data_IF_795352296156
#
_entry.id   IF_795352296156
#
_cell.length_a   1.000
_cell.length_b   1.000
_cell.length_c   1.000
_cell.angle_alpha   90.00
_cell.angle_beta   90.00
_cell.angle_gamma   90.00
#
_symmetry.space_group_name_H-M   'P 1'
#
loop_
_entity.id
_entity.type
_entity.pdbx_description
1 polymer ?
#
# COMPACT_ATOMS: atom_id res chain seq x y z
N UNK A 1 -14.02 -0.95 -3.84
CA UNK A 1 -13.84 -2.15 -4.53
C UNK A 1 -13.33 -3.46 -3.15
N UNK A 2 -14.26 -4.05 -2.70
CA UNK A 2 -13.75 -5.37 -1.81
C UNK A 2 -11.76 -5.63 -1.97
N UNK A 3 -11.31 -6.13 -0.34
CA UNK A 3 -10.19 -7.01 -0.93
C UNK A 3 -10.08 -7.98 -1.98
N UNK A 4 -8.72 -7.82 -2.83
CA UNK A 4 -8.51 -9.06 -3.78
C UNK A 4 -9.94 -9.37 -5.38
N UNK A 5 -10.34 -7.78 -5.44
CA UNK A 5 -11.79 -7.73 -6.50
C UNK A 5 -10.86 -7.06 -7.96
N UNK A 6 -9.53 -7.32 -7.66
CA UNK A 6 -8.99 -6.89 -8.82
C UNK A 6 -8.65 -4.59 -8.74
N UNK A 7 -9.43 -4.01 -7.88
CA UNK A 7 -9.61 -2.52 -7.94
C UNK A 7 -8.80 -1.88 -8.78
N UNK A 8 -6.91 -2.28 -8.53
CA UNK A 8 -5.90 -1.43 -9.54
C UNK A 8 -5.73 -1.85 -11.07
N UNK A 9 -6.06 -3.40 -11.05
CA UNK A 9 -6.24 -4.00 -12.91
C UNK A 9 -7.58 -2.63 -12.85
N UNK A 10 -8.68 -3.22 -12.63
CA UNK A 10 -9.58 -2.00 -13.24
C UNK A 10 -9.30 -0.97 -13.29
N UNK A 11 -8.54 -0.25 -12.82
CA UNK A 11 -8.31 1.60 -12.63
C UNK A 11 -7.47 1.26 -13.73
N UNK A 12 -6.32 0.22 -13.68
CA UNK A 12 -4.95 0.11 -15.36
C UNK A 12 -5.89 0.48 -16.56
N UNK A 13 -6.74 -0.87 -16.32
CA UNK A 13 -7.26 -0.97 -17.71
C UNK A 13 -8.79 0.63 -18.18
N UNK A 14 -8.85 1.52 -17.23
CA UNK A 14 -9.60 2.55 -17.09
C UNK A 14 -9.10 3.45 -17.88
N UNK A 15 -7.65 3.59 -17.03
CA UNK A 15 -6.56 4.72 -17.22
C UNK A 15 -6.65 4.12 -18.75
N UNK A 16 -6.14 3.21 -19.09
CA UNK A 16 -5.63 2.56 -20.87
C UNK A 16 -6.85 3.15 -21.76
N UNK A 17 -7.99 2.95 -21.49
CA UNK A 17 -8.96 3.26 -22.46
C UNK A 17 -9.64 5.03 -22.15
N UNK A 18 -9.28 5.73 -21.23
CA UNK A 18 -9.29 6.71 -20.82
C UNK A 18 -8.14 7.84 -21.71
N UNK A 19 -7.29 7.43 -21.90
CA UNK A 19 -6.04 7.58 -22.80
C UNK A 19 -6.51 7.63 -24.22
N UNK A 20 -6.70 6.72 -24.47
CA UNK A 20 -7.39 5.77 -26.20
C UNK A 20 -8.20 6.63 -26.17
N UNK A 21 -8.93 7.10 -26.09
CA UNK A 21 -10.28 7.25 -26.38
C UNK A 21 -10.35 9.07 -26.42
N UNK A 22 -9.51 9.32 -25.56
CA UNK A 22 -9.34 11.01 -25.41
C UNK A 22 -8.73 11.57 -25.86
N UNK A 23 -7.35 10.58 -26.26
CA UNK A 23 -6.43 11.30 -27.00
C UNK A 23 -5.39 12.06 -25.31
N UNK A 24 -5.61 12.15 -24.70
CA UNK A 24 -5.16 13.12 -23.58
C UNK A 24 -4.68 12.42 -22.36
N UNK A 25 -3.96 13.53 -22.12
CA UNK A 25 -3.10 13.06 -20.55
C UNK A 25 -3.66 12.56 -19.82
N UNK A 26 -3.77 11.40 -19.12
CA UNK A 26 -4.71 11.08 -17.76
C UNK A 26 -3.71 11.53 -16.22
N UNK A 27 -4.23 11.67 -15.26
CA UNK A 27 -3.53 12.22 -13.95
C UNK A 27 -4.04 10.69 -13.28
N UNK A 28 -3.60 10.18 -13.08
CA UNK A 28 -3.25 8.87 -11.68
C UNK A 28 -2.65 9.28 -10.60
N UNK A 29 -3.66 9.60 -9.58
CA UNK A 29 -3.00 9.91 -8.33
C UNK A 29 -3.47 8.60 -7.20
N UNK A 30 -3.08 8.33 -5.66
CA UNK A 30 -3.41 7.94 -4.53
C UNK A 30 -2.47 9.11 -3.28
N UNK A 31 -3.17 8.56 -2.26
CA UNK A 31 -2.55 9.22 -1.34
C UNK A 31 -1.35 8.79 -0.68
N UNK A 32 -1.18 7.63 -0.91
CA UNK A 32 0.03 6.57 -0.70
C UNK A 32 1.23 6.48 -2.10
N UNK A 33 2.35 6.51 -1.24
CA UNK A 33 3.23 6.44 -2.81
C UNK A 33 3.37 5.07 -3.51
N UNK A 34 3.02 3.77 -2.32
CA UNK A 34 2.78 2.31 -2.41
C UNK A 34 2.01 2.18 -3.44
N UNK A 35 0.62 2.78 -3.32
CA UNK A 35 -0.59 2.45 -3.99
C UNK A 35 -0.28 3.40 -5.64
N UNK A 36 0.53 4.75 -5.72
CA UNK A 36 0.95 5.33 -6.83
C UNK A 36 1.74 4.02 -7.41
N UNK A 37 3.10 3.51 -7.21
CA UNK A 37 4.33 2.51 -7.66
C UNK A 37 3.01 1.38 -8.34
N UNK A 38 2.50 0.51 -6.96
CA UNK A 38 1.52 -0.58 -7.82
C UNK A 38 1.02 0.02 -9.18
N UNK A 39 -0.05 1.09 -8.93
CA UNK A 39 -0.70 1.57 -10.34
C UNK A 39 0.12 1.90 -11.60
N UNK A 40 1.19 2.40 -10.89
CA UNK A 40 2.23 2.64 -11.98
C UNK A 40 2.31 1.54 -12.91
N UNK A 41 3.51 0.71 -12.03
CA UNK A 41 3.53 -0.84 -12.73
C UNK A 41 2.12 -1.31 -13.45
N UNK A 42 1.30 -1.34 -13.06
CA UNK A 42 0.42 -2.10 -13.78
C UNK A 42 -0.24 -1.17 -15.44
N UNK A 43 -0.17 0.09 -15.00
CA UNK A 43 -0.62 0.83 -16.34
C UNK A 43 0.82 0.49 -17.13
N UNK A 44 2.00 0.45 -16.90
CA UNK A 44 2.76 0.53 -17.63
C UNK A 44 3.36 -0.94 -18.41
N UNK A 45 2.55 -1.87 -18.38
CA UNK A 45 2.60 -3.20 -18.45
C UNK A 45 1.23 -2.86 -19.70
N UNK A 46 0.19 -1.81 -19.95
CA UNK A 46 -0.49 -1.65 -20.87
C UNK A 46 0.69 -1.30 -22.04
N UNK A 47 1.18 -0.68 -21.86
CA UNK A 47 2.45 -0.11 -23.38
C UNK A 47 2.11 1.37 -23.47
N UNK A 48 1.26 1.94 -22.33
CA UNK A 48 1.13 3.41 -21.95
C UNK A 48 2.61 4.10 -21.74
N UNK A 49 2.95 5.37 -22.32
CA UNK A 49 4.25 5.88 -21.84
C UNK A 49 3.89 6.67 -20.72
N UNK A 50 4.17 5.99 -19.33
CA UNK A 50 3.93 6.53 -18.16
C UNK A 50 5.05 7.10 -17.47
N UNK A 51 5.09 8.18 -16.75
CA UNK A 51 5.55 8.98 -15.82
C UNK A 51 5.46 9.20 -14.19
N UNK A 52 6.10 8.72 -13.33
CA UNK A 52 5.93 8.88 -12.26
C UNK A 52 6.49 9.97 -11.84
N UNK A 53 5.83 10.95 -10.84
CA UNK A 53 6.13 11.68 -10.33
C UNK A 53 6.25 11.80 -8.97
N UNK A 54 7.40 12.08 -8.76
CA UNK A 54 7.43 12.42 -7.10
C UNK A 54 8.41 13.44 -6.41
N UNK A 55 8.24 13.75 -4.88
CA UNK A 55 8.63 14.90 -3.92
C UNK A 55 10.37 14.74 -4.10
N UNK A 56 10.84 15.46 -4.47
CA UNK A 56 12.53 15.69 -3.89
C UNK A 56 12.80 14.81 -3.30
N UNK A 57 12.57 15.05 -2.18
CA UNK A 57 12.67 13.91 -0.80
C UNK A 57 12.47 12.58 -1.01
N UNK A 58 12.01 12.04 -1.94
CA UNK A 58 12.05 10.80 -2.29
C UNK A 58 13.00 10.34 -3.50
N UNK A 59 13.71 11.37 -4.24
CA UNK A 59 14.71 10.73 -5.35
C UNK A 59 15.57 10.01 -4.98
N UNK A 60 16.02 10.01 -3.89
CA UNK A 60 16.90 9.28 -3.41
C UNK A 60 16.28 7.89 -2.84
N UNK A 61 14.98 7.40 -2.60
CA UNK A 61 14.72 6.42 -2.49
C UNK A 61 14.20 4.94 -3.57
N UNK A 62 14.52 3.97 -3.21
CA UNK A 62 14.32 2.95 -4.42
C UNK A 62 13.16 2.61 -4.40
N UNK A 63 12.47 2.58 -5.85
CA UNK A 63 11.29 2.02 -6.00
C UNK A 63 11.03 0.91 -6.91
N UNK A 64 10.05 -0.44 -6.96
CA UNK A 64 9.95 -1.08 -7.54
C UNK A 64 9.66 -0.32 -9.18
N UNK A 65 9.05 0.49 -9.48
CA UNK A 65 8.73 1.69 -10.35
C UNK A 65 9.88 2.77 -10.89
N UNK A 66 11.26 2.44 -10.20
CA UNK A 66 12.54 3.47 -10.41
C UNK A 66 12.41 3.84 -11.90
N UNK A 67 12.58 2.64 -12.42
CA UNK A 67 12.65 2.85 -14.45
C UNK A 67 11.81 3.91 -14.80
N UNK A 68 10.67 4.15 -13.76
CA UNK A 68 9.66 5.08 -14.85
C UNK A 68 9.87 6.53 -13.64
N UNK A 69 10.26 6.63 -12.89
CA UNK A 69 10.68 7.90 -12.10
C UNK A 69 11.49 9.20 -12.72
N UNK A 70 10.47 10.20 -13.27
CA UNK A 70 10.65 11.45 -13.86
C UNK A 70 12.27 12.46 -13.56
N UNK A 71 12.72 11.96 -12.99
CA UNK A 71 14.21 12.41 -12.04
C UNK A 71 15.86 11.19 -13.28
N UNK A 72 14.76 9.98 -12.77
CA UNK A 72 15.63 8.80 -13.40
C UNK A 72 15.66 8.94 -14.98
N UNK A 73 14.14 9.07 -15.68
CA UNK A 73 14.28 8.49 -17.24
C UNK A 73 14.70 10.11 -17.49
N UNK A 74 14.89 11.32 -16.67
CA UNK A 74 15.26 12.72 -17.20
C UNK A 74 17.22 11.91 -17.89
N UNK A 75 17.54 11.46 -16.92
CA UNK A 75 19.48 11.23 -16.88
C UNK A 75 19.10 10.04 -17.80
N UNK A 76 18.22 9.23 -18.24
CA UNK A 76 18.10 8.12 -19.79
C UNK A 76 18.27 8.79 -20.83
N UNK A 77 17.11 10.54 -20.90
CA UNK A 77 16.76 10.55 -22.17
C UNK A 77 18.54 10.76 -23.36
N UNK A 78 18.38 10.31 -24.78
CA UNK A 78 18.98 10.28 -25.31
C UNK A 78 19.17 11.45 -25.74
N UNK A 79 20.77 12.31 -26.09
CA UNK A 79 20.99 13.32 -25.66
C UNK A 79 21.33 14.38 -25.01
N UNK A 80 21.59 13.56 -23.36
CA UNK A 80 21.55 14.33 -22.48
C UNK A 80 22.97 14.12 -22.14
N UNK A 81 24.03 14.30 -21.78
CA UNK A 81 25.02 13.58 -22.03
C UNK A 81 25.57 14.87 -21.16
N UNK A 82 25.58 15.93 -21.30
CA UNK A 82 25.94 17.16 -20.39
C UNK A 82 25.32 17.16 -18.86
N UNK A 83 23.70 16.93 -19.12
CA UNK A 83 22.96 16.93 -17.94
C UNK A 83 23.81 15.68 -16.98
N UNK A 84 23.88 13.99 -17.68
CA UNK A 84 24.34 12.97 -17.18
C UNK A 84 26.17 13.56 -16.30
N UNK A 85 27.13 14.35 -17.12
CA UNK A 85 28.51 14.69 -16.38
C UNK A 85 28.11 15.36 -15.24
N UNK A 86 27.11 16.68 -15.79
CA UNK A 86 26.68 17.63 -14.69
C UNK A 86 26.54 16.85 -13.01
N UNK A 87 25.56 15.55 -13.23
CA UNK A 87 24.54 14.90 -12.53
C UNK A 87 25.59 14.20 -11.41
N UNK A 88 26.37 13.78 -12.01
CA UNK A 88 27.95 12.88 -12.09
C UNK A 88 28.88 13.72 -11.04
N UNK A 89 29.11 14.74 -11.56
CA UNK A 89 29.59 16.08 -10.97
C UNK A 89 29.58 16.24 -9.09
N UNK A 90 28.49 16.28 -9.50
CA UNK A 90 27.52 16.73 -8.49
C UNK A 90 27.64 15.55 -6.95
N UNK A 91 27.42 14.19 -7.77
CA UNK A 91 27.14 13.12 -6.43
C UNK A 91 28.61 12.77 -6.31
N UNK A 92 30.04 13.22 -7.26
CA UNK A 92 31.04 13.35 -6.87
C UNK A 92 31.50 14.26 -5.78
N UNK A 93 31.15 15.01 -6.38
CA UNK A 93 31.95 16.57 -5.24
C UNK A 93 31.24 17.15 -4.46
N UNK A 94 29.72 16.58 -4.31
CA UNK A 94 28.52 17.15 -3.39
C UNK A 94 27.93 18.69 -3.49
N UNK A 95 28.91 19.46 -4.48
CA UNK A 95 28.28 20.49 -4.67
C UNK A 95 28.89 20.80 -6.54
N UNK A 96 27.92 21.70 -7.06
CA UNK A 96 28.32 22.34 -8.18
C UNK A 96 28.30 23.62 -8.26
N UNK A 97 29.36 24.71 -8.93
CA UNK A 97 29.64 25.93 -9.00
C UNK A 97 28.29 26.61 -9.59
N UNK A 98 28.42 28.01 -9.00
CA UNK A 98 26.80 28.63 -9.11
C UNK A 98 26.20 28.88 -10.52
N UNK A 99 27.59 28.54 -11.69
CA UNK A 99 27.15 28.47 -13.29
C UNK A 99 26.78 27.19 -13.78
N UNK A 100 27.23 26.04 -13.06
CA UNK A 100 26.90 24.82 -13.46
C UNK A 100 25.32 24.05 -13.18
N UNK A 101 24.97 24.71 -11.44
CA UNK A 101 23.73 24.88 -11.02
C UNK A 101 22.69 25.40 -11.89
N UNK A 102 23.41 26.30 -11.90
CA UNK A 102 22.11 27.35 -13.14
C UNK A 102 21.85 26.21 -14.32
N UNK A 103 23.14 25.93 -15.28
CA UNK A 103 22.62 25.15 -16.19
C UNK A 103 21.91 23.67 -15.90
N UNK A 104 22.37 22.81 -15.08
CA UNK A 104 21.58 21.85 -14.62
C UNK A 104 20.33 21.90 -14.33
N UNK A 105 20.22 22.55 -13.45
CA UNK A 105 18.54 23.25 -13.37
C UNK A 105 18.12 23.16 -15.05
N UNK A 106 18.50 23.92 -15.52
CA UNK A 106 17.63 24.30 -16.73
C UNK A 106 17.54 22.86 -17.26
N UNK A 107 19.01 22.12 -17.48
CA UNK A 107 18.73 20.95 -18.64
C UNK A 107 17.80 19.83 -17.91
N UNK A 108 17.63 19.90 -16.82
CA UNK A 108 17.04 19.08 -15.94
C UNK A 108 15.50 19.59 -16.17
N UNK A 109 14.75 20.41 -16.01
CA UNK A 109 13.77 21.39 -16.33
C UNK A 109 13.36 21.65 -17.25
N UNK A 110 13.96 21.46 -18.42
CA UNK A 110 13.63 21.13 -20.39
C UNK A 110 13.81 19.70 -20.31
N UNK A 111 14.46 18.78 -19.51
CA UNK A 111 13.85 17.20 -20.04
C UNK A 111 12.45 16.70 -19.48
N UNK A 112 12.61 17.12 -18.02
CA UNK A 112 11.42 17.10 -16.77
C UNK A 112 10.16 17.70 -17.75
N UNK A 113 10.03 18.87 -18.63
CA UNK A 113 8.99 18.96 -19.70
C UNK A 113 8.83 18.13 -20.41
N UNK A 114 10.37 17.74 -21.34
CA UNK A 114 9.58 17.00 -22.48
C UNK A 114 9.35 15.74 -22.15
N UNK A 115 9.68 15.10 -20.83
CA UNK A 115 8.98 13.87 -20.53
C UNK A 115 7.60 13.98 -19.94
N UNK A 116 7.09 14.81 -19.43
CA UNK A 116 5.76 14.95 -18.86
C UNK A 116 4.69 15.19 -20.09
N UNK A 117 5.45 15.91 -21.07
CA UNK A 117 4.48 17.00 -22.09
C UNK A 117 4.48 15.32 -23.16
N UNK A 118 5.60 14.43 -23.22
CA UNK A 118 5.21 13.33 -24.19
C UNK A 118 4.68 11.90 -23.45
N UNK A 119 4.61 11.89 -22.33
CA UNK A 119 3.60 11.07 -21.72
C UNK A 119 2.27 10.86 -21.76
N UNK A 120 1.54 9.79 -22.01
CA UNK A 120 0.45 8.93 -21.89
C UNK A 120 -0.52 9.18 -20.44
N UNK A 121 0.38 9.14 -19.48
CA UNK A 121 -0.18 9.35 -18.39
C UNK A 121 0.66 9.51 -17.29
N UNK A 122 0.61 10.61 -16.28
CA UNK A 122 1.35 10.92 -15.38
C UNK A 122 0.82 10.56 -13.81
N UNK A 123 1.59 9.73 -13.18
CA UNK A 123 1.60 9.12 -11.91
C UNK A 123 2.16 9.71 -10.49
N UNK A 124 1.06 10.30 -9.51
CA UNK A 124 1.90 11.07 -8.51
C UNK A 124 1.17 10.34 -7.44
N UNK A 125 1.35 11.29 -6.24
CA UNK A 125 0.53 11.29 -4.96
C UNK A 125 -0.14 12.28 -5.00
N UNK A 126 -1.49 12.74 -4.49
CA UNK A 126 -2.81 13.32 -4.45
C UNK A 126 -2.22 14.75 -4.12
N UNK A 127 -1.08 14.89 -3.14
CA UNK A 127 -0.51 15.74 -2.90
C UNK A 127 0.47 16.33 -3.85
N UNK A 128 1.32 15.62 -4.67
CA UNK A 128 2.53 15.96 -5.48
C UNK A 128 1.53 16.56 -6.81
N UNK A 129 0.39 16.06 -6.87
CA UNK A 129 -0.87 16.69 -8.09
C UNK A 129 -0.58 18.24 -8.52
N UNK A 130 0.18 19.26 -7.22
CA UNK A 130 0.35 20.14 -6.51
C UNK A 130 1.44 21.09 -6.84
N UNK A 131 2.31 19.97 -7.96
CA UNK A 131 3.69 20.39 -8.27
C UNK A 131 3.82 21.17 -9.12
N UNK A 132 4.75 22.52 -9.04
CA UNK A 132 4.91 23.36 -9.94
C UNK A 132 5.54 22.98 -11.22
N UNK A 133 5.59 21.48 -11.44
CA UNK A 133 6.09 21.09 -12.79
C UNK A 133 5.25 20.43 -13.58
N UNK A 134 3.86 20.44 -12.85
CA UNK A 134 2.14 20.11 -13.37
C UNK A 134 1.46 21.17 -14.02
N UNK A 135 1.52 22.37 -13.26
CA UNK A 135 0.77 23.39 -13.33
C UNK A 135 0.23 24.06 -15.26
N UNK A 136 1.55 23.71 -15.97
CA UNK A 136 1.62 23.62 -17.22
C UNK A 136 1.35 22.87 -18.35
N UNK A 137 0.04 21.87 -17.38
CA UNK A 137 -0.28 20.52 -17.89
C UNK A 137 -1.60 20.66 -17.89
N UNK A 138 -2.66 20.27 -18.78
CA UNK A 138 -4.06 19.86 -19.12
C UNK A 138 -4.71 18.65 -18.72
N UNK A 139 -5.20 17.89 -17.88
CA UNK A 139 -5.66 16.76 -17.27
C UNK A 139 -7.52 16.77 -17.73
N UNK A 140 -7.72 15.91 -18.97
CA UNK A 140 -9.19 16.33 -18.77
C UNK A 140 -9.76 14.78 -17.61
N UNK A 141 -9.02 14.00 -17.61
CA UNK A 141 -9.57 12.57 -16.62
C UNK A 141 -8.40 12.39 -15.47
N UNK A 142 -9.33 12.51 -14.23
CA UNK A 142 -8.46 11.54 -13.61
C UNK A 142 -9.21 10.90 -12.59
N UNK A 143 -7.99 9.66 -11.94
CA UNK A 143 -8.04 8.75 -11.46
C UNK A 143 -6.99 8.62 -10.19
N UNK A 144 -8.31 8.70 -9.20
CA UNK A 144 -7.84 9.08 -7.72
C UNK A 144 -8.21 7.10 -7.39
N UNK A 145 -6.91 6.41 -7.05
CA UNK A 145 -6.89 5.26 -6.45
C UNK A 145 -6.76 5.10 -4.74
N UNK A 146 -7.26 4.57 -4.13
CA UNK A 146 -6.93 4.60 -2.88
C UNK A 146 -7.97 5.44 -2.22
N UNK A 147 -8.78 5.97 -2.89
CA UNK A 147 -9.72 7.70 -2.34
C UNK A 147 -10.22 7.99 -1.01
N UNK A 148 -10.22 6.36 -0.88
CA UNK A 148 -10.90 6.40 0.70
C UNK A 148 -10.07 6.64 1.90
N UNK A 149 -8.64 6.54 1.48
CA UNK A 149 -7.82 7.10 2.61
C UNK A 149 -7.20 7.95 2.65
N UNK A 150 -7.72 9.03 1.83
CA UNK A 150 -7.55 10.26 1.80
C UNK A 150 -8.66 11.38 2.28
N UNK A 151 -8.14 12.22 3.04
CA UNK A 151 -9.16 13.63 3.36
C UNK A 151 -9.92 14.43 2.83
N UNK A 152 -10.74 14.88 2.98
CA UNK A 152 -11.10 15.28 1.37
C UNK A 152 -10.40 16.73 0.47
N UNK A 153 -10.05 17.33 1.85
CA UNK A 153 -9.04 18.63 0.80
C UNK A 153 -7.86 17.69 -0.21
N UNK A 154 -7.47 16.58 0.73
CA UNK A 154 -6.34 15.97 -0.01
C UNK A 154 -6.85 15.73 -1.22
N UNK A 155 -7.59 15.05 -1.87
CA UNK A 155 -8.59 14.18 -2.49
C UNK A 155 -8.84 15.09 -3.10
N UNK A 156 -9.48 16.45 -2.87
CA UNK A 156 -9.31 17.84 -4.03
C UNK A 156 -8.20 18.40 -4.87
N UNK A 157 -6.82 18.26 -4.20
CA UNK A 157 -5.63 19.04 -4.75
C UNK A 157 -5.13 18.26 -6.26
N UNK A 158 -5.27 17.24 -6.73
CA UNK A 158 -5.43 16.49 -8.06
C UNK A 158 -6.67 17.16 -8.86
N UNK A 159 -7.65 17.63 -8.49
CA UNK A 159 -8.82 17.95 -9.05
C UNK A 159 -8.87 19.42 -9.44
N UNK A 160 -8.01 20.13 -8.59
CA UNK A 160 -7.54 21.28 -8.99
C UNK A 160 -7.05 21.75 -10.45
N UNK A 161 -6.66 20.54 -10.63
CA UNK A 161 -5.82 20.59 -12.13
C UNK A 161 -6.48 21.35 -13.31
N UNK A 162 -5.97 21.78 -14.34
CA UNK A 162 -6.39 22.68 -15.75
C UNK A 162 -7.35 21.78 -16.62
N UNK A 163 -8.29 22.00 -16.44
CA UNK A 163 -9.31 21.07 -17.90
C UNK A 163 -9.77 20.11 -17.10
N UNK A 164 -9.86 19.70 -16.15
CA UNK A 164 -10.36 18.16 -15.31
C UNK A 164 -12.19 18.16 -15.27
N UNK A 165 -12.61 17.56 -16.41
CA UNK A 165 -13.89 17.29 -16.69
C UNK A 165 -14.69 15.71 -16.25
N UNK A 166 -13.65 14.52 -16.27
CA UNK A 166 -14.19 13.44 -15.91
C UNK A 166 -13.44 13.44 -14.80
N UNK A 167 -14.02 12.37 -13.11
CA UNK A 167 -13.00 11.56 -12.56
C UNK A 167 -13.79 10.71 -11.99
N UNK A 168 -12.63 9.74 -11.67
CA UNK A 168 -12.83 8.24 -11.26
C UNK A 168 -12.30 8.23 -9.74
N UNK A 169 -12.90 7.68 -8.80
CA UNK A 169 -12.50 7.74 -7.17
C UNK A 169 -12.67 6.37 -7.45
N UNK A 170 -11.79 5.46 -7.00
CA UNK A 170 -11.63 4.06 -6.41
C UNK A 170 -11.43 3.93 -5.29
N UNK A 171 -11.97 3.44 -3.82
CA UNK A 171 -12.01 2.89 -2.91
C UNK A 171 -12.35 2.08 -2.36
N UNK A 172 -12.61 2.02 -1.15
CA UNK A 172 -13.07 1.07 -0.24
C UNK A 172 -13.51 1.83 1.41
N UNK A 173 -14.92 1.59 1.79
CA UNK A 173 -15.38 2.53 2.61
C UNK A 173 -15.45 1.58 3.74
N UNK A 174 -15.10 0.21 3.70
CA UNK A 174 -15.57 -1.07 4.61
C UNK A 174 -13.53 -1.34 4.97
N UNK A 175 -12.74 -0.87 4.00
CA UNK A 175 -11.23 -0.72 4.85
C UNK A 175 -10.76 0.80 5.60
N UNK A 176 -9.05 1.11 5.86
CA UNK A 176 -8.79 2.07 6.52
C UNK A 176 -9.13 3.48 5.94
N UNK A 177 -10.05 4.41 6.53
CA UNK A 177 -10.33 5.77 6.30
C UNK A 177 -8.64 6.67 6.31
N UNK A 178 -9.20 7.97 6.15
CA UNK A 178 -8.23 8.25 6.74
C UNK A 178 -7.23 8.92 7.47
N UNK A 179 -6.30 9.04 7.90
CA UNK A 179 -5.87 8.97 9.88
C UNK A 179 -5.63 11.12 9.65
N UNK A 180 -6.43 11.03 10.90
CA UNK A 180 -6.14 12.74 11.25
C UNK A 180 -5.87 12.92 12.99
N UNK A 181 -4.74 13.00 13.19
CA UNK A 181 -3.92 12.99 14.11
C UNK A 181 -5.04 13.86 15.67
N UNK A 182 -5.43 14.95 14.88
CA UNK A 182 -6.10 15.90 15.45
C UNK A 182 -7.48 15.41 15.94
N UNK A 183 -7.77 15.26 17.33
CA UNK A 183 -9.08 14.07 17.60
C UNK A 183 -10.47 15.74 17.26
N UNK A 184 -10.26 16.69 17.40
CA UNK A 184 -11.15 17.84 16.94
C UNK A 184 -11.23 17.91 15.96
N UNK A 185 -10.52 17.55 14.71
CA UNK A 185 -10.42 18.16 13.38
C UNK A 185 -11.02 16.81 13.04
N UNK A 186 -11.15 15.50 13.21
CA UNK A 186 -11.84 14.02 13.29
C UNK A 186 -12.97 13.99 13.71
N UNK A 187 -13.50 14.45 14.99
CA UNK A 187 -14.78 14.46 15.32
C UNK A 187 -15.49 15.48 14.76
N UNK A 188 -14.71 16.60 13.89
CA UNK A 188 -15.47 18.01 13.27
C UNK A 188 -15.52 17.15 11.43
N UNK A 189 -15.08 15.77 11.34
CA UNK A 189 -15.35 15.25 9.76
C UNK A 189 -14.57 15.23 8.84
N UNK A 190 -13.36 15.46 9.26
CA UNK A 190 -11.93 15.46 8.58
C UNK A 190 -11.48 14.36 8.51
N UNK A 191 -12.00 13.35 8.93
CA UNK A 191 -11.68 11.89 8.75
C UNK A 191 -13.05 11.21 8.02
N UNK A 192 -13.90 11.71 7.32
CA UNK A 192 -14.84 11.26 6.20
C UNK A 192 -14.03 11.77 4.63
N UNK A 193 -13.50 10.62 4.09
CA UNK A 193 -13.26 10.99 2.81
C UNK A 193 -14.01 11.59 1.87
N UNK A 194 -13.88 12.13 0.46
CA UNK A 194 -14.88 12.54 -0.47
C UNK A 194 -15.33 11.21 -0.99
N UNK A 195 -14.80 10.34 -0.98
CA UNK A 195 -15.39 9.15 -1.54
C UNK A 195 -16.93 8.90 -0.48
N UNK A 196 -16.56 8.68 0.64
CA UNK A 196 -17.69 8.58 2.00
C UNK A 196 -18.90 9.68 1.59
N UNK A 197 -18.17 10.61 1.43
CA UNK A 197 -19.74 11.85 1.45
C UNK A 197 -20.29 11.49 0.16
N UNK A 198 -19.57 11.50 -0.66
CA UNK A 198 -20.56 11.25 -2.09
C UNK A 198 -21.19 10.05 -2.36
N UNK A 199 -21.29 8.73 -1.70
CA UNK A 199 -21.73 7.54 -1.39
C UNK A 199 -23.09 8.23 -0.32
N UNK A 200 -23.06 8.98 0.42
CA UNK A 200 -23.40 9.79 1.93
C UNK A 200 -25.02 10.89 0.72
N UNK A 201 -24.38 11.24 -0.34
CA UNK A 201 -25.08 11.97 -0.93
C UNK A 201 -26.12 11.57 -2.24
N UNK A 202 -26.03 9.70 -2.39
CA UNK A 202 -26.83 9.54 -2.91
C UNK A 202 -26.11 8.58 -4.14
N UNK A 203 -24.81 9.17 -4.33
CA UNK A 203 -23.94 8.78 -5.46
C UNK A 203 -23.72 7.00 -4.99
N UNK A 204 -24.55 6.02 -6.03
CA UNK A 204 -24.11 4.76 -5.93
C UNK A 204 -22.35 3.95 -6.25
N UNK A 205 -21.54 3.90 -5.42
CA UNK A 205 -20.56 3.09 -6.41
C UNK A 205 -20.82 1.69 -6.90
N UNK A 206 -20.22 1.59 -8.10
CA UNK A 206 -20.09 0.25 -8.71
C UNK A 206 -19.14 -0.99 -7.97
N UNK A 207 -19.45 -1.61 -7.53
CA UNK A 207 -19.10 -2.76 -6.37
C UNK A 207 -18.25 -3.66 -7.04
N UNK A 208 -16.84 -4.20 -7.57
CA UNK A 208 -16.59 -5.45 -7.81
C UNK A 208 -16.79 -6.16 -7.01
N UNK A 209 -17.61 -7.54 -7.18
CA UNK A 209 -18.10 -8.62 -6.32
C UNK A 209 -17.02 -10.09 -6.37
N UNK A 210 -15.86 -10.43 -7.37
CA UNK A 210 -15.49 -11.60 -7.52
C UNK A 210 -14.09 -11.31 -7.07
N UNK A 211 -13.79 -11.69 -5.62
CA UNK A 211 -12.03 -11.96 -5.04
C UNK A 211 -11.33 -13.08 -5.75
N UNK A 212 -10.04 -12.88 -5.93
CA UNK A 212 -9.41 -13.48 -6.39
C UNK A 212 -7.83 -13.62 -5.81
N UNK A 213 -7.99 -12.99 -4.51
CA UNK A 213 -6.57 -13.15 -3.80
C UNK A 213 -6.81 -14.43 -2.82
N UNK A 214 -7.68 -14.47 -1.69
CA UNK A 214 -8.00 -15.06 -0.67
C UNK A 214 -8.07 -16.63 -1.08
N UNK A 215 -8.06 -17.84 -0.52
CA UNK A 215 -8.68 -18.96 -0.11
C UNK A 215 -9.99 -18.74 0.17
N UNK A 216 -11.19 -19.68 -0.18
CA UNK A 216 -12.74 -19.23 0.17
C UNK A 216 -12.94 -19.13 1.60
N UNK A 217 -12.17 -20.32 2.48
CA UNK A 217 -12.36 -20.34 3.94
C UNK A 217 -12.12 -18.78 4.68
N UNK A 218 -11.12 -17.61 4.04
CA UNK A 218 -10.08 -16.78 4.74
C UNK A 218 -11.26 -15.80 4.23
N UNK A 219 -12.19 -15.74 2.93
CA UNK A 219 -13.17 -14.47 2.62
C UNK A 219 -14.27 -14.60 3.42
N UNK A 220 -14.55 -15.72 3.73
CA UNK A 220 -16.07 -16.43 4.47
C UNK A 220 -16.14 -15.06 5.04
N UNK A 221 -15.56 -15.19 6.42
CA UNK A 221 -16.35 -14.06 7.65
C UNK A 221 -15.94 -12.64 7.14
N UNK A 222 -14.95 -11.90 6.24
CA UNK A 222 -14.90 -10.46 5.96
C UNK A 222 -16.05 -10.05 5.12
N UNK A 223 -16.16 -11.33 3.74
CA UNK A 223 -17.61 -11.01 3.10
C UNK A 223 -18.67 -10.59 3.59
N UNK A 224 -19.46 -11.92 5.15
CA UNK A 224 -19.97 -11.60 5.37
C UNK A 224 -20.39 -10.55 6.63
N UNK A 225 -19.34 -10.05 7.45
CA UNK A 225 -19.46 -9.26 8.13
C UNK A 225 -18.99 -7.73 7.60
N UNK A 226 -18.25 -7.71 6.34
CA UNK A 226 -18.00 -6.50 5.81
C UNK A 226 -18.53 -6.22 4.73
N UNK A 227 -19.34 -7.29 4.18
CA UNK A 227 -19.93 -7.11 2.34
C UNK A 227 -20.62 -7.78 2.48
N UNK A 228 -21.97 -7.93 3.96
CA UNK A 228 -23.26 -8.48 3.64
C UNK A 228 -23.27 -9.73 2.90
N UNK A 229 -22.12 -10.55 2.65
CA UNK A 229 -22.27 -11.56 2.24
C UNK A 229 -22.31 -11.54 0.69
N UNK A 230 -21.91 -10.86 -0.07
CA UNK A 230 -21.99 -10.31 -1.49
C UNK A 230 -20.60 -10.74 -2.20
N UNK A 231 -19.50 -10.87 -1.77
CA UNK A 231 -17.97 -11.14 -1.97
C UNK A 231 -18.29 -12.36 -2.65
N UNK A 232 -17.98 -12.89 -3.75
CA UNK A 232 -17.43 -13.77 -4.55
C UNK A 232 -16.32 -14.29 -4.57
N UNK A 233 -15.87 -15.56 -4.91
CA UNK A 233 -14.88 -16.19 -4.96
C UNK A 233 -14.70 -16.95 -6.23
N UNK A 234 -13.37 -15.93 -7.49
CA UNK A 234 -12.68 -16.05 -8.11
C UNK A 234 -12.01 -17.32 -8.32
N UNK A 235 -11.30 -17.70 -7.28
CA UNK A 235 -10.30 -18.82 -6.93
C UNK A 235 -10.57 -19.98 -6.56
N UNK A 236 -10.33 -20.51 -6.26
CA UNK A 236 -10.70 -22.28 -6.09
C UNK A 236 -9.93 -22.66 -4.48
N UNK A 237 -10.52 -23.43 -3.70
CA UNK A 237 -9.71 -24.18 -2.95
C UNK A 237 -8.48 -24.80 -3.64
N UNK A 238 -8.49 -25.28 -4.37
CA UNK A 238 -7.44 -25.83 -4.44
C UNK A 238 -6.38 -25.15 -4.86
N UNK A 239 -7.26 -24.37 -6.08
CA UNK A 239 -5.97 -22.96 -6.23
C UNK A 239 -5.32 -22.00 -5.11
N UNK A 240 -5.47 -22.13 -4.32
CA UNK A 240 -5.01 -22.05 -2.75
C UNK A 240 -4.91 -22.75 -1.94
N UNK A 241 -4.35 -24.31 -2.42
CA UNK A 241 -4.34 -25.14 -1.58
C UNK A 241 -2.98 -25.19 -0.92
N UNK A 242 -2.46 -25.60 0.54
CA UNK A 242 -1.24 -25.52 0.65
C UNK A 242 -1.16 -27.05 1.37
N UNK A 243 -1.78 -27.73 0.60
CA UNK A 243 -1.36 -29.13 1.06
C UNK A 243 -0.29 -29.97 0.73
N UNK A 244 0.06 -29.41 0.42
CA UNK A 244 1.54 -29.53 -0.16
C UNK A 244 3.11 -29.12 0.93
N UNK A 245 2.57 -28.32 1.58
CA UNK A 245 3.23 -27.84 2.76
C UNK A 245 3.29 -28.27 3.86
N UNK A 246 3.02 -29.36 4.48
CA UNK A 246 2.58 -30.35 5.59
C UNK A 246 3.26 -29.37 7.17
N UNK A 247 2.66 -27.93 6.46
CA UNK A 247 1.63 -27.60 8.22
C UNK A 247 0.77 -28.14 8.74
N UNK A 248 1.03 -28.15 9.92
CA UNK A 248 0.02 -28.59 10.69
C UNK A 248 -0.93 -27.85 11.16
N UNK A 249 -1.92 -27.13 10.42
CA UNK A 249 -2.99 -27.07 10.43
C UNK A 249 -3.83 -27.59 10.93
N UNK A 250 -5.03 -27.02 12.18
CA UNK A 250 -5.81 -27.81 12.83
C UNK A 250 -6.83 -28.47 12.10
N UNK A 251 -7.20 -27.82 10.75
CA UNK A 251 -7.94 -28.29 9.91
C UNK A 251 -7.85 -28.00 8.13
N UNK A 252 -7.15 -29.68 8.20
CA UNK A 252 -6.62 -29.60 6.69
C UNK A 252 -6.70 -28.67 5.32
N UNK A 253 -8.22 -28.71 5.90
CA UNK A 253 -9.23 -28.15 4.31
C UNK A 253 -9.29 -26.06 5.15
N UNK A 254 -9.15 -26.06 6.14
CA UNK A 254 -8.89 -24.40 6.33
C UNK A 254 -7.67 -24.21 6.90
N UNK A 255 -6.95 -23.20 6.53
CA UNK A 255 -6.09 -22.74 6.07
C UNK A 255 -5.68 -21.23 6.96
N UNK A 256 -6.46 -21.51 8.05
CA UNK A 256 -6.69 -20.41 9.48
C UNK A 256 -6.88 -20.92 10.74
N UNK A 257 -6.16 -20.52 11.68
CA UNK A 257 -6.36 -20.62 13.32
C UNK A 257 -6.77 -19.80 14.19
N UNK A 258 -7.14 -19.55 15.00
CA UNK A 258 -6.67 -18.54 16.12
C UNK A 258 -5.91 -19.44 16.82
N UNK A 259 -4.46 -19.19 17.48
CA UNK A 259 -3.71 -19.57 18.00
C UNK A 259 -3.64 -19.11 19.75
N UNK A 260 -4.71 -19.35 20.46
CA UNK A 260 -4.48 -19.02 21.81
C UNK A 260 -3.32 -18.81 23.25
N UNK A 261 -3.07 -17.75 23.49
CA UNK A 261 -1.87 -17.96 23.90
C UNK A 261 -2.41 -16.74 25.70
N UNK A 262 -1.44 -17.57 26.66
CA UNK A 262 -1.79 -17.13 28.13
C UNK A 262 -0.23 -15.94 28.29
N UNK A 263 -0.78 -14.90 27.73
CA UNK A 263 0.14 -13.60 28.50
C UNK A 263 -0.17 -12.39 29.02
N UNK A 264 0.66 -11.50 29.51
CA UNK A 264 0.28 -10.54 29.48
C UNK A 264 0.72 -9.16 28.81
N UNK A 265 -0.18 -8.09 28.54
CA UNK A 265 0.52 -6.96 28.00
C UNK A 265 1.38 -6.06 28.48
N UNK A 266 2.96 -5.71 28.20
CA UNK A 266 3.54 -4.49 28.55
C UNK A 266 3.43 -3.42 27.61
N UNK A 267 3.90 -2.25 28.47
CA UNK A 267 4.19 -0.82 27.95
C UNK A 267 5.49 -0.65 27.81
N UNK A 268 5.27 -0.37 26.43
CA UNK A 268 6.76 -0.41 25.57
C UNK A 268 7.49 0.52 25.70
N UNK A 269 8.83 0.11 25.92
CA UNK A 269 9.68 1.04 26.40
C UNK A 269 10.09 3.10 25.81
N UNK A 270 9.55 3.30 25.26
CA UNK A 270 8.70 4.56 24.80
C UNK A 270 7.54 5.41 25.42
N UNK A 271 6.69 4.70 26.35
CA UNK A 271 5.67 4.83 27.34
C UNK A 271 4.58 5.14 26.35
N UNK A 272 3.96 4.48 25.30
CA UNK A 272 3.09 4.93 24.33
C UNK A 272 2.64 3.89 23.53
N UNK A 273 3.14 2.73 23.67
CA UNK A 273 2.73 1.33 22.68
C UNK A 273 2.38 0.41 23.41
N UNK A 274 2.33 -0.79 23.22
CA UNK A 274 1.93 -2.18 23.88
C UNK A 274 3.00 -3.13 23.42
N UNK A 275 3.16 -4.47 23.66
CA UNK A 275 4.07 -5.25 23.79
C UNK A 275 3.36 -6.94 24.65
N UNK A 276 3.46 -7.88 23.34
CA UNK A 276 3.39 -8.94 24.42
C UNK A 276 4.18 -10.19 24.22
N UNK A 277 5.09 -10.49 25.18
CA UNK A 277 6.26 -11.39 24.71
C UNK A 277 5.78 -12.81 24.80
N UNK A 278 4.77 -13.13 25.45
CA UNK A 278 4.41 -14.65 25.22
C UNK A 278 4.00 -14.72 23.48
N UNK A 279 3.46 -13.62 23.33
CA UNK A 279 2.41 -14.09 21.20
C UNK A 279 3.83 -13.48 20.93
N UNK A 280 4.84 -12.87 21.18
CA UNK A 280 6.12 -12.67 20.02
C UNK A 280 6.78 -14.30 20.00
N UNK A 281 7.19 -14.68 20.90
CA UNK A 281 7.67 -16.05 20.75
C UNK A 281 6.73 -17.16 20.37
N UNK A 282 5.70 -17.09 20.16
CA UNK A 282 4.26 -18.12 19.68
C UNK A 282 5.02 -17.71 18.24
N UNK A 283 4.71 -16.36 17.78
CA UNK A 283 5.05 -16.08 16.42
C UNK A 283 6.51 -16.06 16.30
N UNK A 284 7.09 -16.03 16.46
CA UNK A 284 8.62 -16.95 16.09
C UNK A 284 8.50 -18.11 15.90
N UNK A 285 8.17 -18.77 16.83
CA UNK A 285 7.96 -20.45 16.54
C UNK A 285 6.98 -21.01 14.89
N UNK A 286 5.94 -20.04 14.85
CA UNK A 286 4.97 -20.43 13.81
C UNK A 286 5.85 -19.99 12.54
N UNK A 287 6.51 -18.70 12.45
CA UNK A 287 6.81 -18.12 11.68
C UNK A 287 8.53 -19.02 10.74
N UNK A 288 9.21 -19.55 12.05
CA UNK A 288 10.34 -20.61 12.02
C UNK A 288 9.83 -21.66 11.32
N UNK A 289 8.66 -22.33 11.54
CA UNK A 289 7.79 -23.52 11.29
C UNK A 289 7.71 -23.60 9.53
N UNK A 290 7.13 -22.26 9.15
CA UNK A 290 6.74 -22.13 7.78
C UNK A 290 7.87 -21.86 7.03
N UNK A 291 8.73 -21.09 7.29
CA UNK A 291 10.36 -21.17 6.58
C UNK A 291 11.08 -22.85 6.36
N UNK A 292 10.82 -23.46 7.85
CA UNK A 292 11.19 -24.55 7.40
C UNK A 292 10.75 -26.13 6.42
N UNK A 293 9.67 -25.42 6.59
CA UNK A 293 8.89 -25.99 5.58
C UNK A 293 8.51 -25.61 4.01
N UNK A 294 9.41 -24.63 3.47
CA UNK A 294 9.71 -23.71 2.33
C UNK A 294 9.33 -22.73 1.95
N UNK A 295 8.36 -22.11 2.95
CA UNK A 295 7.66 -20.97 2.72
C UNK A 295 8.78 -19.89 2.44
N UNK A 296 9.07 -18.82 1.26
CA UNK A 296 9.79 -17.53 1.01
C UNK A 296 9.82 -16.93 1.87
N UNK A 297 10.81 -16.28 2.20
CA UNK A 297 10.41 -14.93 3.70
C UNK A 297 9.73 -14.15 3.05
N UNK A 298 9.80 -13.62 2.10
CA UNK A 298 9.21 -12.50 1.03
C UNK A 298 8.21 -12.88 0.89
N UNK A 299 7.26 -13.93 1.21
CA UNK A 299 6.27 -14.25 1.06
C UNK A 299 4.95 -14.20 2.48
N UNK A 300 5.90 -14.03 3.56
CA UNK A 300 5.36 -14.45 5.02
C UNK A 300 5.01 -12.73 5.34
N UNK A 301 4.31 -12.73 6.33
CA UNK A 301 3.74 -11.27 6.87
C UNK A 301 3.56 -11.41 7.99
N UNK A 302 4.15 -10.76 9.06
CA UNK A 302 3.48 -10.38 10.39
C UNK A 302 2.88 -8.96 10.40
N UNK A 303 1.36 -9.12 10.67
CA UNK A 303 0.70 -7.74 11.12
C UNK A 303 0.57 -7.92 12.16
N UNK A 304 0.97 -6.63 13.30
CA UNK A 304 0.83 -6.23 14.45
C UNK A 304 0.03 -4.83 14.89
N UNK A 305 -0.84 -4.47 15.69
CA UNK A 305 -1.17 -3.14 15.54
C UNK A 305 -0.25 -1.98 16.58
N UNK A 306 -0.26 -3.01 17.33
CA UNK A 306 1.43 -1.95 17.94
C UNK A 306 2.78 -1.47 17.61
N UNK A 307 3.22 -0.41 17.77
CA UNK A 307 4.40 -0.49 16.75
C UNK A 307 5.72 -0.86 17.91
N UNK A 308 5.18 -0.88 19.49
CA UNK A 308 5.79 -1.68 20.38
C UNK A 308 6.10 -2.89 20.05
N UNK A 309 4.96 -3.69 19.93
CA UNK A 309 5.10 -5.10 19.14
C UNK A 309 6.02 -5.26 17.80
N UNK A 310 5.58 -4.20 17.05
CA UNK A 310 6.34 -4.60 15.24
C UNK A 310 8.02 -4.57 15.82
N UNK A 311 9.05 -3.38 16.78
CA UNK A 311 9.75 -3.31 17.22
C UNK A 311 10.64 -4.48 17.97
N UNK A 312 9.59 -5.03 19.11
CA UNK A 312 9.77 -6.27 19.53
C UNK A 312 9.82 -7.52 18.87
N UNK A 313 9.26 -7.27 18.11
CA UNK A 313 9.32 -9.15 17.24
C UNK A 313 10.68 -8.80 16.33
N UNK A 314 11.10 -7.51 15.62
CA UNK A 314 12.35 -7.60 14.76
C UNK A 314 13.15 -7.74 15.40
N UNK A 315 12.92 -7.41 16.75
CA UNK A 315 14.41 -7.56 17.70
C UNK A 315 14.35 -9.03 18.17
N UNK A 316 13.29 -9.44 18.32
CA UNK A 316 12.90 -11.06 18.58
C UNK A 316 13.82 -12.11 18.04
N UNK A 317 13.47 -11.93 16.53
CA UNK A 317 13.80 -12.37 15.56
C UNK A 317 15.58 -12.36 15.38
N UNK A 318 15.99 -11.21 15.44
CA UNK A 318 17.17 -11.24 15.06
C UNK A 318 18.43 -12.18 16.46
N UNK A 319 17.65 -11.79 17.76
CA UNK A 319 18.42 -12.08 19.15
C UNK A 319 18.16 -13.81 19.24
N UNK A 320 16.54 -14.36 18.65
CA UNK A 320 16.15 -15.29 19.30
C UNK A 320 16.05 -16.55 18.44
N UNK A 321 15.75 -16.08 16.74
CA UNK A 321 15.25 -16.79 16.32
C UNK A 321 15.95 -18.17 15.64
N UNK A 322 15.55 -19.17 15.88
CA UNK A 322 16.37 -20.33 15.45
C UNK A 322 16.82 -20.74 13.95
N UNK A 323 17.09 -19.88 12.97
CA UNK A 323 17.57 -19.92 11.58
C UNK A 323 18.43 -18.69 11.54
N UNK A 324 18.59 -18.75 10.10
CA UNK A 324 19.89 -17.56 9.65
C UNK A 324 18.93 -16.44 10.19
N UNK A 325 19.81 -15.17 10.35
CA UNK A 325 19.22 -14.05 10.91
C UNK A 325 18.74 -13.56 9.33
N UNK A 326 19.44 -13.47 8.27
CA UNK A 326 18.77 -12.79 7.22
C UNK A 326 17.70 -12.92 6.66
N UNK A 327 17.08 -14.93 6.80
CA UNK A 327 15.57 -15.22 6.82
C UNK A 327 14.80 -14.62 7.36
N UNK A 328 15.08 -13.99 8.77
CA UNK A 328 13.93 -12.93 9.17
C UNK A 328 13.78 -11.89 8.46
N UNK A 329 15.00 -11.26 8.42
CA UNK A 329 15.15 -9.43 7.78
C UNK A 329 13.91 -9.85 6.86
N UNK A 330 14.21 -10.60 5.87
CA UNK A 330 13.30 -10.80 4.98
C UNK A 330 11.68 -11.09 5.14
N UNK A 331 11.25 -11.48 6.29
CA UNK A 331 10.19 -11.51 6.69
C UNK A 331 9.48 -10.12 6.95
N UNK A 332 8.21 -10.10 6.00
CA UNK A 332 7.73 -8.23 6.66
C UNK A 332 7.13 -7.87 7.59
N UNK A 333 7.58 -7.23 8.93
CA UNK A 333 6.71 -7.03 9.81
C UNK A 333 6.51 -5.39 10.38
N UNK A 334 4.97 -5.37 9.94
CA UNK A 334 4.34 -3.97 10.18
C UNK A 334 3.53 -4.29 10.35
N UNK A 335 2.54 -2.76 10.85
CA UNK A 335 1.28 -2.28 11.35
C UNK A 335 0.10 -2.74 10.04
N UNK A 336 -0.80 -2.35 10.78
CA UNK A 336 -2.37 -2.88 9.47
C UNK A 336 -2.41 -1.33 8.15
N UNK A 337 -2.25 -0.58 8.63
CA UNK A 337 -1.89 0.79 8.25
C UNK A 337 -1.13 0.40 6.80
N UNK A 338 0.47 0.07 7.42
CA UNK A 338 1.42 -0.30 6.48
C UNK A 338 1.17 -1.22 5.75
N UNK A 339 0.49 -2.01 5.63
CA UNK A 339 0.14 -3.63 5.00
C UNK A 339 -0.97 -3.24 4.07
N UNK A 340 -1.97 -2.03 4.33
CA UNK A 340 -3.02 -1.82 3.04
C UNK A 340 -2.27 -1.69 1.89
N UNK A 341 -3.05 -2.20 0.92
CA UNK A 341 -2.46 -2.43 -0.40
C UNK A 341 -1.47 -3.38 -0.41
N UNK A 342 -0.79 -4.25 -0.42
CA UNK A 342 -0.08 -5.15 0.06
C UNK A 342 -1.09 -6.77 0.36
N UNK A 343 -0.35 -7.50 -0.24
CA UNK A 343 -0.58 -8.95 0.20
C UNK A 343 0.50 -10.12 0.17
N UNK A 344 0.44 -11.27 1.05
CA UNK A 344 1.43 -12.00 1.17
C UNK A 344 0.81 -13.76 1.40
N UNK A 345 2.04 -14.47 1.03
CA UNK A 345 1.32 -15.99 0.73
C UNK A 345 0.77 -16.34 2.29
N UNK A 346 1.11 -16.28 2.94
CA UNK A 346 0.76 -15.83 4.91
C UNK A 346 0.85 -15.08 5.62
N UNK A 347 -0.22 -14.91 6.34
CA UNK A 347 0.04 -13.73 7.44
C UNK A 347 0.08 -14.35 8.86
N UNK A 348 0.46 -13.76 9.69
CA UNK A 348 0.63 -14.10 11.19
C UNK A 348 0.12 -12.58 11.46
N UNK A 349 -1.37 -12.13 12.66
CA UNK A 349 -1.51 -11.77 12.91
C UNK A 349 -1.47 -11.64 14.58
N UNK A 350 -0.49 -10.34 15.34
CA UNK A 350 -0.53 -10.61 16.49
C UNK A 350 -1.45 -9.38 17.35
N UNK A 351 -2.70 -9.89 18.20
CA UNK A 351 -3.29 -8.85 18.64
C UNK A 351 -2.81 -8.41 20.04
N UNK A 352 -1.87 -8.36 20.52
CA UNK A 352 -1.05 -8.19 21.59
C UNK A 352 -1.93 -7.62 22.81
N UNK A 353 -3.22 -7.63 23.11
CA UNK A 353 -3.71 -7.11 24.36
C UNK A 353 -4.25 -8.47 24.86
N UNK A 354 -3.79 -8.01 26.06
CA UNK A 354 -4.35 -9.47 27.01
C UNK A 354 -4.38 -8.34 28.60
N UNK A 355 -6.46 -7.95 28.35
CA UNK A 355 -6.26 -7.52 29.59
C UNK A 355 -8.02 -7.88 29.83
N UNK A 356 -8.63 -7.72 31.05
CA UNK A 356 -10.09 -7.40 31.38
C UNK A 356 -10.58 -6.75 30.87
N UNK A 357 -10.01 -5.44 31.39
CA UNK A 357 -10.78 -4.07 31.39
C UNK A 357 -10.27 -2.79 30.50
N UNK A 358 -9.43 -2.55 30.10
CA UNK A 358 -8.54 -1.72 29.34
C UNK A 358 -8.77 -2.06 27.88
N UNK A 359 -9.78 -2.09 27.27
CA UNK A 359 -10.72 -2.19 25.88
C UNK A 359 -9.18 -2.90 24.68
N UNK A 360 -9.89 -3.49 23.90
CA UNK A 360 -8.78 -3.98 22.67
C UNK A 360 -7.90 -2.86 21.95
N UNK A 361 -8.35 -1.50 22.34
CA UNK A 361 -7.53 -0.06 21.47
C UNK A 361 -7.62 -0.45 19.99
N UNK A 362 -6.90 -0.69 18.88
CA UNK A 362 -6.67 -0.78 17.72
C UNK A 362 -7.36 -1.83 17.17
N UNK A 363 -8.05 -2.63 17.54
CA UNK A 363 -8.70 -3.90 17.50
C UNK A 363 -10.31 -3.30 17.78
N UNK A 364 -11.05 -2.36 17.95
CA UNK A 364 -12.17 -1.35 18.17
C UNK A 364 -12.23 -1.31 16.82
N UNK A 365 -11.32 -0.55 15.78
CA UNK A 365 -11.99 -0.22 14.10
C UNK A 365 -12.46 -1.46 13.69
N UNK A 366 -13.40 -1.57 12.96
CA UNK A 366 -13.68 -2.85 12.48
C UNK A 366 -13.12 -2.75 10.64
N UNK A 367 -12.66 -1.55 10.50
CA UNK A 367 -12.11 -1.22 9.51
C UNK A 367 -10.13 -2.03 9.26
N UNK A 368 -10.11 -1.47 10.46
CA UNK A 368 -8.50 -2.11 10.46
C UNK A 368 -8.44 -3.69 10.85
N UNK A 369 -9.37 -4.25 11.31
CA UNK A 369 -9.88 -5.84 11.32
C UNK A 369 -9.92 -6.53 9.65
N UNK A 370 -11.15 -5.91 9.32
CA UNK A 370 -10.79 -5.62 7.59
C UNK A 370 -9.74 -6.27 6.97
N UNK A 371 -9.00 -4.88 6.95
CA UNK A 371 -7.37 -5.40 6.21
C UNK A 371 -6.79 -6.16 7.06
N UNK A 372 -6.34 -6.28 7.81
CA UNK A 372 -6.16 -6.98 8.51
C UNK A 372 -5.82 -8.66 8.07
N UNK A 373 -7.13 -9.44 7.79
CA UNK A 373 -7.89 -10.14 7.80
C UNK A 373 -8.03 -10.93 6.20
N UNK A 374 -7.26 -9.61 5.53
CA UNK A 374 -7.83 -9.76 3.49
C UNK A 374 -6.43 -9.66 3.35
N UNK A 375 -5.31 -9.67 4.17
CA UNK A 375 -3.95 -9.56 3.41
C UNK A 375 -3.47 -10.80 2.79
N UNK A 376 -3.62 -12.06 4.11
CA UNK A 376 -3.20 -13.65 3.44
C UNK A 376 -3.84 -13.94 1.92
N UNK A 377 -3.03 -14.53 1.16
CA UNK A 377 -3.91 -15.78 -0.48
C UNK A 377 -3.74 -17.07 0.39
N UNK A 378 -2.94 -18.24 0.51
CA UNK A 378 -2.95 -19.07 1.36
C UNK A 378 -3.10 -19.27 2.87
N UNK A 379 -2.84 -18.75 3.68
CA UNK A 379 -2.99 -18.95 4.75
C UNK A 379 -2.84 -17.85 5.86
N UNK A 380 -3.64 -17.81 7.23
CA UNK A 380 -3.99 -16.55 8.38
C UNK A 380 -4.00 -17.33 9.34
N UNK A 381 -2.90 -16.67 10.21
CA UNK A 381 -2.70 -17.56 11.54
C UNK A 381 -3.14 -16.44 12.73
N UNK A 382 -4.21 -15.80 13.57
CA UNK A 382 -4.05 -15.06 14.55
C UNK A 382 -3.47 -15.70 15.80
N UNK A 383 -2.80 -14.64 16.41
CA UNK A 383 -2.46 -15.13 17.92
C UNK A 383 -2.60 -13.70 18.25
N UNK A 384 -3.22 -14.29 19.81
CA UNK A 384 -4.04 -13.36 20.69
C UNK A 384 -4.28 -14.72 21.69
N UNK A 385 -4.27 -13.52 22.97
CA UNK A 385 -4.53 -13.77 24.64
C UNK A 385 -6.21 -13.91 24.71
#
# INVERSE_FOLDING_TARGET
GPPGTGKTVTSASIVYHLSQIHQKKVLVVAPSNTAVDQLCEKISRTGLKVVRLCAKSREALASPVSHLMLHLQALQLPGQERLKALQQLRDETGELSAQDEKLFKRLKDDCHYKLLAAADVICCTCVTASDRRLQRFQFHSVLIDESTQSTEPECIVPLTAHGVSQVVLVGDHCQLGPVVACKAAASAGLNQSLFERLVFMGIRPIRLQVQYRMHPCLSAFPSNVFYEGTLQNGVTAEERSVAQMNFPWPNPHRPMFFYCVHGQEEISGNGVSYLNRTEAAAVEKIVTRLLKIGVRPETLGVITPYEGQRAFLIHYFHQFGLLNVKLYQEVEVASVDAFQGREKDFVILSCVRANENQGIGFLNDPRRLNVALTRAKFGLIVVSC
#
